data_IF_887375820309
#
_entry.id   IF_887375820309
#
_cell.length_a   1.000
_cell.length_b   1.000
_cell.length_c   1.000
_cell.angle_alpha   90.00
_cell.angle_beta   90.00
_cell.angle_gamma   90.00
#
_symmetry.space_group_name_H-M   'P 1'
#
loop_
_entity.id
_entity.type
_entity.pdbx_description
1 polymer ?
#
# COMPACT_ATOMS: atom_id res chain seq x y z
N UNK A 1 29.75 12.34 7.74
CA UNK A 1 29.11 13.34 6.64
C UNK A 1 29.91 14.27 6.24
N UNK A 2 29.63 14.31 4.27
CA UNK A 2 29.97 14.84 3.58
C UNK A 2 30.11 16.30 3.55
N UNK A 3 30.60 16.77 2.63
CA UNK A 3 30.74 18.68 2.72
C UNK A 3 30.11 19.09 1.62
N UNK A 4 30.40 20.45 1.64
CA UNK A 4 28.84 21.06 0.58
C UNK A 4 29.27 20.95 -1.03
N UNK A 5 30.48 20.49 -0.92
CA UNK A 5 31.20 20.54 -2.52
C UNK A 5 31.32 19.02 -2.82
N UNK A 6 31.00 18.12 -2.10
CA UNK A 6 30.80 16.93 -2.64
C UNK A 6 29.67 16.63 -3.74
N UNK A 7 30.47 15.52 -4.73
CA UNK A 7 30.26 15.52 -5.99
C UNK A 7 29.74 13.86 -5.78
N UNK A 8 28.28 13.06 -5.77
CA UNK A 8 28.49 11.81 -6.22
C UNK A 8 29.33 10.87 -7.16
N UNK A 9 30.01 9.93 -6.18
CA UNK A 9 30.49 9.18 -8.10
C UNK A 9 29.28 7.91 -8.00
N UNK A 10 28.85 7.32 -9.19
CA UNK A 10 28.39 6.39 -9.27
C UNK A 10 28.92 4.74 -8.97
N UNK A 11 28.88 3.97 -8.31
CA UNK A 11 29.54 3.04 -7.92
C UNK A 11 29.86 2.08 -9.22
N UNK A 12 29.38 1.71 -9.82
CA UNK A 12 29.29 0.98 -11.27
C UNK A 12 27.99 1.78 -12.30
N UNK A 13 28.56 1.13 -13.24
CA UNK A 13 27.91 2.34 -14.76
C UNK A 13 26.65 2.33 -14.91
N UNK A 14 25.70 0.96 -14.21
CA UNK A 14 24.38 0.88 -14.43
C UNK A 14 23.71 1.06 -13.12
N UNK A 15 24.35 1.48 -11.95
CA UNK A 15 23.99 2.18 -10.64
C UNK A 15 22.19 2.80 -10.42
N UNK A 16 21.27 2.63 -10.67
CA UNK A 16 20.28 2.89 -10.52
C UNK A 16 19.00 2.39 -9.60
N UNK A 17 18.36 2.98 -8.72
CA UNK A 17 17.19 2.08 -8.18
C UNK A 17 16.20 1.06 -8.76
N UNK A 18 16.01 0.52 -8.37
CA UNK A 18 14.74 -0.65 -9.60
C UNK A 18 13.47 -0.33 -8.29
N UNK A 19 12.27 -0.42 -8.80
CA UNK A 19 11.32 -1.07 -8.55
C UNK A 19 10.85 -2.27 -9.61
N UNK A 20 10.48 -3.32 -8.96
CA UNK A 20 9.33 -4.48 -9.14
C UNK A 20 8.76 -4.56 -10.53
N UNK A 21 9.73 -4.00 -11.88
CA UNK A 21 9.19 -3.89 -12.75
C UNK A 21 9.95 -3.00 -13.65
N UNK A 22 10.01 -3.31 -15.50
CA UNK A 22 11.18 -3.10 -15.88
C UNK A 22 10.33 -1.78 -16.68
N UNK A 23 9.16 -2.13 -16.91
CA UNK A 23 8.04 -0.55 -17.41
C UNK A 23 6.92 -0.45 -16.39
N UNK A 24 6.60 0.70 -15.74
CA UNK A 24 5.86 0.87 -15.05
C UNK A 24 4.43 0.76 -15.89
N UNK A 25 3.76 0.44 -15.00
CA UNK A 25 2.13 0.74 -14.83
C UNK A 25 1.54 0.79 -13.55
N UNK A 26 1.55 2.64 -14.06
CA UNK A 26 1.40 3.47 -12.93
C UNK A 26 -0.21 2.76 -12.30
N UNK A 27 -0.63 2.61 -11.19
CA UNK A 27 -1.84 1.61 -10.30
C UNK A 27 -1.77 0.64 -10.05
N UNK A 28 -0.60 -0.05 -10.42
CA UNK A 28 -0.15 -1.57 -9.77
C UNK A 28 -0.14 -1.91 -8.42
N UNK A 29 0.61 -0.65 -7.87
CA UNK A 29 0.58 -0.18 -6.51
C UNK A 29 -0.56 -0.09 -5.64
N UNK A 30 -1.70 0.08 -6.24
CA UNK A 30 -3.01 0.66 -5.41
C UNK A 30 -3.18 -0.71 -4.57
N UNK A 31 -3.41 -0.66 -3.61
CA UNK A 31 -3.69 -1.72 -2.51
C UNK A 31 -5.04 -2.44 -3.40
N UNK A 32 -6.18 -1.69 -3.92
CA UNK A 32 -7.22 -2.70 -4.66
C UNK A 32 -6.70 -3.37 -5.78
N UNK A 33 -5.94 -2.61 -6.69
CA UNK A 33 -5.58 -3.61 -7.59
C UNK A 33 -4.40 -4.70 -7.21
N UNK A 34 -3.33 -4.39 -6.37
CA UNK A 34 -2.26 -5.39 -5.80
C UNK A 34 -3.26 -6.05 -5.15
N UNK A 35 -3.92 -6.02 -4.26
CA UNK A 35 -4.23 -7.06 -3.25
C UNK A 35 -5.34 -8.23 -3.85
N UNK A 36 -6.05 -6.12 -4.67
CA UNK A 36 -7.22 -7.48 -5.77
C UNK A 36 -6.77 -8.64 -6.29
N UNK A 37 -6.08 -8.54 -6.80
CA UNK A 37 -5.59 -9.33 -7.78
C UNK A 37 -4.69 -10.73 -7.14
N UNK A 38 -4.35 -10.55 -5.79
CA UNK A 38 -3.75 -11.44 -4.54
C UNK A 38 -5.12 -12.35 -3.90
N UNK A 39 -5.94 -11.74 -3.87
CA UNK A 39 -7.17 -12.32 -3.34
C UNK A 39 -7.83 -13.25 -4.50
N UNK A 40 -7.84 -13.17 -5.74
CA UNK A 40 -8.12 -13.68 -7.05
C UNK A 40 -7.61 -14.82 -7.35
N UNK A 41 -6.18 -14.69 -7.00
CA UNK A 41 -5.57 -16.01 -6.72
C UNK A 41 -5.47 -16.54 -5.74
N UNK A 42 -5.60 -16.44 -4.61
CA UNK A 42 -6.19 -17.11 -3.74
C UNK A 42 -7.30 -17.72 -3.59
N UNK A 43 -8.10 -17.12 -3.51
CA UNK A 43 -9.78 -18.10 -4.22
C UNK A 43 -9.68 -19.21 -5.22
N UNK A 44 -9.05 -18.65 -6.22
CA UNK A 44 -8.19 -19.83 -7.75
C UNK A 44 -7.88 -21.16 -6.59
N UNK A 45 -6.21 -20.49 -6.16
CA UNK A 45 -5.83 -22.11 -5.39
C UNK A 45 -6.32 -22.04 -4.19
N UNK A 46 -7.44 -21.96 -3.94
CA UNK A 46 -8.56 -22.67 -2.80
C UNK A 46 -9.59 -23.73 -3.69
N UNK A 47 -9.62 -23.24 -5.01
CA UNK A 47 -10.25 -24.34 -5.19
C UNK A 47 -9.87 -25.03 -6.30
N UNK A 48 -8.78 -24.62 -6.57
CA UNK A 48 -8.15 -25.92 -7.31
C UNK A 48 -6.80 -25.88 -7.51
N UNK A 49 -5.58 -26.29 -6.87
CA UNK A 49 -4.53 -26.03 -6.96
C UNK A 49 -3.21 -26.24 -8.08
N UNK A 50 -3.86 -26.80 -9.17
CA UNK A 50 -3.38 -26.40 -10.62
C UNK A 50 -3.83 -25.68 -11.37
N UNK A 51 -4.72 -24.53 -11.08
CA UNK A 51 -5.21 -23.40 -12.17
C UNK A 51 -3.82 -22.50 -12.49
N UNK A 52 -4.01 -21.94 -13.75
CA UNK A 52 -2.56 -21.51 -14.43
C UNK A 52 -2.85 -19.90 -14.59
N UNK A 53 -2.05 -19.12 -14.42
CA UNK A 53 -2.66 -17.78 -14.72
C UNK A 53 -3.09 -17.24 -16.33
N UNK A 54 -2.86 -18.23 -16.95
CA UNK A 54 -3.01 -18.20 -18.15
C UNK A 54 -4.70 -18.61 -18.81
N UNK A 55 -5.06 -19.03 -17.65
CA UNK A 55 -6.34 -20.15 -17.45
C UNK A 55 -8.09 -19.06 -17.65
N UNK A 56 -8.80 -19.30 -18.14
CA UNK A 56 -10.18 -18.65 -18.39
C UNK A 56 -10.70 -18.21 -17.00
N UNK A 57 -10.42 -19.13 -16.23
CA UNK A 57 -10.71 -18.44 -14.81
C UNK A 57 -10.04 -17.48 -13.88
N UNK A 58 -8.49 -17.40 -14.16
CA UNK A 58 -8.07 -16.36 -13.58
C UNK A 58 -8.50 -14.88 -14.57
N UNK A 59 -8.56 -15.04 -15.84
CA UNK A 59 -9.26 -14.51 -17.37
C UNK A 59 -10.39 -13.33 -16.12
N UNK A 60 -11.28 -14.43 -16.11
CA UNK A 60 -12.54 -13.45 -15.77
C UNK A 60 -12.54 -13.15 -14.00
N UNK A 61 -11.60 -13.21 -13.39
CA UNK A 61 -11.83 -12.85 -12.29
C UNK A 61 -10.55 -11.42 -12.34
N UNK A 62 -9.61 -11.58 -13.61
CA UNK A 62 -9.49 -9.87 -13.39
C UNK A 62 -10.04 -9.08 -14.35
N UNK A 63 -10.91 -9.61 -15.39
CA UNK A 63 -11.89 -8.97 -16.09
C UNK A 63 -12.77 -8.32 -15.47
N UNK A 64 -13.12 -9.13 -14.04
CA UNK A 64 -14.40 -8.24 -12.80
C UNK A 64 -13.56 -7.78 -12.21
N UNK A 65 -12.22 -7.72 -11.62
CA UNK A 65 -11.50 -7.09 -11.05
C UNK A 65 -11.81 -5.04 -12.10
N UNK A 66 -10.85 -5.63 -12.71
CA UNK A 66 -11.25 -4.44 -14.04
C UNK A 66 -12.12 -3.37 -13.74
N UNK A 67 -13.27 -3.96 -14.22
CA UNK A 67 -14.68 -3.78 -14.09
C UNK A 67 -14.92 -3.07 -12.79
N UNK A 68 -14.66 -3.29 -11.32
CA UNK A 68 -14.69 -2.84 -10.71
C UNK A 68 -13.89 -1.76 -10.01
N UNK A 69 -12.65 -1.54 -10.72
CA UNK A 69 -11.75 -0.37 -10.24
C UNK A 69 -11.60 0.86 -11.92
N UNK A 70 -11.82 0.24 -13.01
CA UNK A 70 -12.32 1.20 -13.61
C UNK A 70 -12.46 2.74 -13.89
N UNK A 71 -13.56 3.31 -13.05
CA UNK A 71 -13.48 4.85 -12.42
C UNK A 71 -12.34 5.20 -11.75
N UNK A 72 -12.01 4.28 -10.97
CA UNK A 72 -11.14 5.11 -9.75
C UNK A 72 -9.41 4.83 -9.52
N UNK A 73 -8.92 3.57 -10.64
CA UNK A 73 -7.90 3.13 -10.88
C UNK A 73 -7.45 3.13 -12.42
N UNK A 74 -6.75 3.73 -12.88
CA UNK A 74 -6.53 3.46 -14.47
C UNK A 74 -5.97 2.31 -15.11
N UNK A 75 -5.69 1.06 -13.97
CA UNK A 75 -5.33 0.07 -15.02
C UNK A 75 -5.88 -0.69 -15.29
N UNK A 76 -6.03 -1.07 -16.92
CA UNK A 76 -6.74 -2.00 -17.88
C UNK A 76 -6.29 -3.12 -17.20
N UNK A 77 -6.68 -4.30 -16.49
CA UNK A 77 -6.47 -5.57 -16.34
C UNK A 77 -7.04 -6.77 -17.40
N UNK A 78 -8.00 -6.19 -17.64
CA UNK A 78 -9.07 -6.85 -18.96
C UNK A 78 -8.21 -7.26 -20.05
N UNK A 79 -7.41 -6.01 -20.19
CA UNK A 79 -6.32 -6.79 -21.61
C UNK A 79 -4.80 -7.99 -21.14
N UNK A 80 -4.76 -7.64 -20.07
CA UNK A 80 -3.64 -8.52 -19.45
C UNK A 80 -4.07 -10.28 -19.16
N UNK A 81 -5.21 -10.78 -19.90
CA UNK A 81 -5.71 -11.96 -19.75
C UNK A 81 -4.49 -12.82 -21.00
N UNK A 82 -4.94 -14.21 -20.58
CA UNK A 82 -4.56 -15.73 -21.26
C UNK A 82 -2.70 -15.31 -21.21
N UNK A 83 -2.89 -16.11 -22.56
CA UNK A 83 -0.94 -16.36 -22.98
C UNK A 83 -0.09 -15.00 -22.81
N UNK A 84 -0.85 -13.76 -22.22
CA UNK A 84 0.25 -12.49 -22.66
C UNK A 84 -0.88 -11.92 -21.26
N UNK A 85 -0.40 -12.66 -20.27
CA UNK A 85 -1.28 -12.65 -18.35
C UNK A 85 -0.35 -11.10 -18.08
N UNK A 86 -0.90 -10.89 -16.88
CA UNK A 86 -0.30 -9.87 -16.15
C UNK A 86 0.80 -10.25 -15.24
N UNK A 87 0.54 -11.44 -15.33
CA UNK A 87 1.86 -12.15 -13.71
C UNK A 87 2.72 -12.67 -14.95
N UNK A 88 3.00 -12.71 -16.14
CA UNK A 88 3.95 -12.64 -17.24
C UNK A 88 5.15 -11.57 -17.36
N UNK A 89 4.25 -10.27 -17.34
CA UNK A 89 4.74 -9.30 -18.02
C UNK A 89 5.02 -8.49 -16.54
N UNK A 90 4.09 -8.48 -15.18
CA UNK A 90 4.48 -7.34 -14.44
C UNK A 90 4.33 -8.08 -13.14
N UNK A 91 4.25 -9.62 -13.13
CA UNK A 91 4.51 -10.46 -12.15
C UNK A 91 5.57 -10.19 -10.90
N UNK A 92 6.68 -9.64 -11.52
CA UNK A 92 7.78 -8.73 -10.06
C UNK A 92 6.88 -7.79 -9.11
N UNK A 93 5.95 -7.20 -9.31
CA UNK A 93 5.06 -6.62 -8.59
C UNK A 93 5.08 -7.56 -7.16
N UNK A 94 4.41 -8.96 -7.52
CA UNK A 94 3.98 -9.76 -6.28
C UNK A 94 5.15 -10.45 -5.77
N UNK A 95 6.11 -11.09 -7.15
CA UNK A 95 7.57 -11.61 -6.18
C UNK A 95 8.33 -10.57 -5.03
N UNK A 96 8.83 -9.39 -5.92
CA UNK A 96 9.34 -8.54 -5.29
C UNK A 96 8.77 -8.08 -3.57
N UNK A 97 7.33 -8.21 -3.39
CA UNK A 97 6.84 -7.91 -2.25
C UNK A 97 6.13 -9.30 -1.44
N UNK A 98 7.00 -10.52 -2.04
CA UNK A 98 7.11 -12.13 -1.32
C UNK A 98 5.71 -12.49 -1.18
N UNK A 99 4.42 -11.90 -2.08
CA UNK A 99 3.20 -12.51 -2.46
C UNK A 99 3.01 -14.04 -3.01
N UNK A 100 3.99 -14.02 -4.21
CA UNK A 100 4.06 -14.80 -4.95
C UNK A 100 5.37 -15.71 -5.13
N UNK A 101 5.24 -17.08 -5.44
CA UNK A 101 6.86 -17.65 -5.42
C UNK A 101 7.40 -16.75 -6.76
N UNK A 102 8.74 -17.29 -6.71
CA UNK A 102 9.82 -17.00 -7.37
C UNK A 102 9.70 -17.50 -8.74
N UNK A 103 9.64 -17.12 -10.04
CA UNK A 103 9.20 -17.69 -11.39
C UNK A 103 9.43 -19.45 -11.40
N UNK A 104 8.61 -20.22 -11.01
CA UNK A 104 8.44 -20.99 -11.67
C UNK A 104 7.90 -21.61 -12.79
N UNK A 105 8.61 -22.18 -13.69
CA UNK A 105 8.19 -22.90 -15.32
C UNK A 105 6.50 -23.07 -16.10
N UNK A 106 5.97 -23.79 -14.26
CA UNK A 106 4.49 -24.42 -14.26
C UNK A 106 3.48 -23.41 -14.93
N UNK A 107 3.83 -21.60 -14.53
CA UNK A 107 2.53 -21.13 -14.86
C UNK A 107 2.01 -21.19 -13.82
N UNK A 108 1.88 -22.14 -12.99
CA UNK A 108 0.74 -22.09 -12.08
C UNK A 108 0.58 -21.47 -10.99
N UNK A 109 -0.73 -20.56 -10.33
CA UNK A 109 -1.09 -20.09 -9.48
C UNK A 109 -0.32 -20.25 -8.18
N UNK A 110 0.67 -20.08 -7.42
CA UNK A 110 1.30 -20.16 -6.36
C UNK A 110 1.82 -19.09 -5.30
N UNK A 111 0.78 -18.90 -4.09
CA UNK A 111 0.94 -17.91 -3.46
C UNK A 111 2.25 -18.66 -2.33
N UNK A 112 2.74 -17.51 -1.97
CA UNK A 112 3.74 -17.67 -0.75
C UNK A 112 3.16 -17.78 0.66
N UNK A 113 3.61 -18.37 1.84
CA UNK A 113 3.10 -18.70 2.45
C UNK A 113 2.54 -16.85 3.51
N UNK A 114 3.50 -15.94 2.65
CA UNK A 114 3.27 -14.50 3.55
C UNK A 114 2.34 -13.56 2.65
N UNK A 115 1.94 -14.31 1.59
CA UNK A 115 0.94 -13.83 0.52
C UNK A 115 0.03 -14.81 0.50
N UNK A 116 -0.48 -15.69 0.99
CA UNK A 116 -1.64 -16.69 1.36
C UNK A 116 -2.33 -15.60 2.60
N UNK A 117 -1.35 -15.57 3.71
CA UNK A 117 -2.00 -15.16 5.22
C UNK A 117 -1.95 -13.45 4.85
N UNK A 118 -1.65 -12.74 3.69
CA UNK A 118 -2.20 -11.33 3.72
C UNK A 118 -4.01 -11.92 2.85
N UNK A 119 -3.57 -12.97 1.25
CA UNK A 119 -4.92 -12.64 0.72
C UNK A 119 -5.86 -13.62 2.22
N UNK A 120 -5.52 -14.37 2.79
CA UNK A 120 -6.92 -14.71 3.55
C UNK A 120 -7.13 -13.61 5.09
N UNK A 121 -6.31 -12.44 4.93
CA UNK A 121 -6.69 -11.74 5.54
C UNK A 121 -6.28 -11.79 7.15
N UNK A 122 -5.12 -13.08 7.35
CA UNK A 122 -4.49 -12.89 8.54
C UNK A 122 -3.43 -12.03 9.15
N UNK A 123 -3.20 -11.29 7.77
CA UNK A 123 -2.05 -10.01 8.14
C UNK A 123 -3.18 -9.01 7.28
N UNK A 124 -2.87 -7.91 7.98
CA UNK A 124 -3.74 -6.58 7.54
C UNK A 124 -2.95 -6.37 6.66
N UNK A 125 -3.63 -5.05 5.87
CA UNK A 125 -3.02 -4.26 5.16
C UNK A 125 -1.75 -3.15 5.57
N UNK A 126 -1.80 -3.10 6.96
CA UNK A 126 -0.89 -1.94 7.70
C UNK A 126 0.24 -2.62 7.74
N UNK A 127 0.31 -3.82 8.35
CA UNK A 127 1.24 -5.05 8.88
C UNK A 127 1.97 -5.57 7.64
N UNK A 128 1.39 -5.37 6.20
CA UNK A 128 1.95 -5.55 4.96
C UNK A 128 2.93 -4.92 4.78
N UNK A 129 2.33 -3.49 4.26
CA UNK A 129 2.81 -2.19 4.63
C UNK A 129 4.03 -1.89 5.35
N UNK A 130 4.02 -2.14 6.71
CA UNK A 130 4.79 -1.90 7.29
C UNK A 130 6.22 -3.01 7.53
N UNK A 131 5.75 -4.50 7.18
CA UNK A 131 6.92 -5.51 7.04
C UNK A 131 7.43 -5.02 5.39
N UNK A 132 7.00 -4.37 4.39
CA UNK A 132 7.22 -4.23 3.16
C UNK A 132 8.51 -2.79 3.39
N UNK A 133 7.79 -1.75 3.98
CA UNK A 133 8.99 -0.94 4.48
C UNK A 133 9.93 -1.40 4.65
N UNK A 134 10.17 -2.43 5.96
CA UNK A 134 11.26 -2.81 6.43
C UNK A 134 12.42 -3.69 5.87
N UNK A 135 12.00 -4.75 4.45
CA UNK A 135 12.54 -5.99 4.34
C UNK A 135 12.89 -5.21 2.28
N UNK A 136 11.81 -4.85 1.86
CA UNK A 136 11.78 -4.17 0.50
C UNK A 136 13.16 -3.58 1.05
N UNK A 137 14.58 -4.41 -0.29
CA UNK A 137 15.63 -3.94 -0.31
C UNK A 137 16.35 -4.04 -1.96
N UNK A 138 17.42 -3.37 -1.91
CA UNK A 138 18.38 -3.34 -3.03
C UNK A 138 19.42 -3.62 -3.29
N UNK A 139 20.26 -4.50 -3.44
CA UNK A 139 19.67 -5.61 -5.15
C UNK A 139 18.50 -6.34 -4.04
N UNK A 140 17.66 -6.44 -5.03
CA UNK A 140 16.46 -7.16 -4.99
C UNK A 140 16.56 -8.18 -5.97
N UNK A 141 16.62 -9.84 -5.83
CA UNK A 141 16.85 -11.40 -6.45
C UNK A 141 15.50 -10.94 -7.15
N UNK A 142 14.38 -10.72 -6.84
CA UNK A 142 13.07 -10.88 -7.80
C UNK A 142 13.13 -9.72 -9.53
N UNK A 143 14.12 -8.95 -8.94
CA UNK A 143 13.82 -7.46 -10.18
C UNK A 143 14.76 -7.54 -10.72
N UNK A 144 15.93 -7.91 -10.07
CA UNK A 144 17.88 -8.03 -10.82
C UNK A 144 18.09 -9.35 -10.91
N UNK A 145 18.83 -9.29 -12.24
CA UNK A 145 19.81 -10.30 -12.15
C UNK A 145 21.19 -10.99 -10.88
N UNK A 146 21.36 -12.45 -10.83
CA UNK A 146 22.06 -12.61 -10.07
C UNK A 146 23.36 -12.19 -10.03
N UNK A 147 23.76 -11.80 -11.41
CA UNK A 147 25.00 -10.94 -11.62
C UNK A 147 25.04 -8.93 -10.91
N UNK A 148 23.59 -8.69 -11.50
CA UNK A 148 23.62 -7.73 -11.12
C UNK A 148 23.44 -7.59 -9.53
N UNK A 149 22.77 -8.59 -8.87
CA UNK A 149 22.85 -8.53 -7.22
C UNK A 149 24.14 -8.63 -6.47
N UNK A 150 25.01 -9.82 -7.40
CA UNK A 150 26.67 -10.03 -6.91
C UNK A 150 27.23 -8.60 -7.20
N UNK A 151 27.01 -7.69 -8.38
CA UNK A 151 27.56 -6.49 -8.33
C UNK A 151 27.61 -5.32 -7.01
N UNK A 152 26.14 -5.32 -6.65
CA UNK A 152 26.04 -4.28 -5.52
C UNK A 152 26.55 -4.81 -4.12
N UNK A 153 26.55 -6.64 -4.26
CA UNK A 153 26.97 -6.84 -2.98
C UNK A 153 28.59 -6.82 -2.78
N UNK A 154 29.17 -6.49 -4.11
CA UNK A 154 30.46 -6.51 -4.35
C UNK A 154 31.19 -5.17 -4.19
N UNK A 155 30.15 -3.97 -4.03
CA UNK A 155 30.24 -2.91 -3.57
C UNK A 155 29.53 -2.22 -2.63
N UNK A 156 29.30 -3.43 -1.56
CA UNK A 156 28.64 -3.29 0.03
C UNK A 156 27.72 -2.45 0.20
N UNK A 157 26.68 -2.93 -0.88
CA UNK A 157 25.66 -2.03 -1.34
C UNK A 157 24.04 -2.87 -0.85
N UNK A 158 23.67 -2.44 0.18
CA UNK A 158 22.20 -3.09 0.52
C UNK A 158 21.70 -1.78 0.93
N UNK A 159 20.68 -1.47 0.19
CA UNK A 159 19.57 -0.48 0.53
C UNK A 159 18.34 -0.88 0.98
N UNK A 160 17.39 -0.07 1.86
CA UNK A 160 16.02 -0.17 1.85
C UNK A 160 15.69 1.10 1.74
N UNK A 161 15.24 1.46 0.15
CA UNK A 161 14.37 2.29 -0.37
C UNK A 161 13.25 3.68 0.78
N UNK A 162 12.27 2.09 0.67
CA UNK A 162 11.18 2.54 1.53
C UNK A 162 11.39 3.42 2.66
N UNK A 163 12.12 2.97 3.89
CA UNK A 163 13.04 3.04 5.14
C UNK A 163 13.92 4.32 4.61
N UNK A 164 14.23 4.51 3.41
CA UNK A 164 15.72 5.44 3.76
C UNK A 164 14.89 6.44 3.22
N UNK A 165 13.97 6.57 2.23
CA UNK A 165 12.96 7.60 2.36
C UNK A 165 11.98 8.10 3.65
N UNK A 166 11.66 7.24 4.14
CA UNK A 166 10.95 8.02 5.60
C UNK A 166 11.80 8.10 6.90
N UNK A 167 12.71 7.78 6.06
CA UNK A 167 13.95 8.44 7.58
C UNK A 167 14.70 9.42 7.31
N UNK A 168 14.18 9.99 5.95
CA UNK A 168 14.84 11.33 5.38
C UNK A 168 13.42 12.87 5.52
N UNK A 169 12.45 12.14 5.65
CA UNK A 169 11.51 12.77 5.60
C UNK A 169 10.64 13.47 7.06
N UNK A 170 10.98 11.71 7.65
CA UNK A 170 10.98 12.64 9.06
C UNK A 170 11.70 13.40 9.80
N UNK A 171 13.35 12.95 9.28
CA UNK A 171 13.60 13.76 9.94
C UNK A 171 14.27 15.74 9.35
N UNK A 172 13.51 15.58 8.38
CA UNK A 172 13.46 16.56 7.44
C UNK A 172 12.23 17.34 8.31
N UNK A 173 11.12 16.62 8.77
CA UNK A 173 9.95 17.33 9.46
C UNK A 173 10.59 17.73 10.54
N UNK A 174 11.21 17.47 11.32
CA UNK A 174 11.98 18.36 12.07
C UNK A 174 12.34 19.83 12.09
N UNK A 175 12.71 19.78 10.82
CA UNK A 175 13.16 21.10 10.62
C UNK A 175 12.06 21.92 10.22
N UNK A 176 11.09 21.56 9.99
CA UNK A 176 9.36 22.07 9.14
C UNK A 176 9.12 22.00 7.78
N UNK A 177 10.28 21.12 6.77
CA UNK A 177 9.96 20.88 5.59
C UNK A 177 10.34 19.18 5.02
N UNK A 178 8.91 18.47 6.27
CA UNK A 178 8.76 17.18 6.49
C UNK A 178 7.86 16.37 4.83
N UNK A 179 8.60 16.83 3.51
CA UNK A 179 8.29 16.32 2.34
C UNK A 179 9.81 15.73 1.31
N UNK A 180 9.38 15.29 0.51
CA UNK A 180 10.81 15.00 -0.56
C UNK A 180 10.03 15.65 -2.12
N UNK A 181 10.38 16.00 -3.33
CA UNK A 181 9.66 15.75 -4.51
C UNK A 181 10.83 14.40 -5.30
N UNK A 182 9.83 14.21 -6.50
CA UNK A 182 10.50 13.39 -7.31
C UNK A 182 12.15 13.71 -7.60
N UNK A 183 12.12 15.10 -8.00
CA UNK A 183 13.53 15.32 -8.38
C UNK A 183 14.34 15.23 -7.08
N UNK A 184 14.70 15.57 -6.35
CA UNK A 184 14.96 15.24 -5.32
C UNK A 184 15.54 13.95 -4.71
N UNK A 185 14.29 12.92 -5.16
CA UNK A 185 14.81 11.37 -4.92
C UNK A 185 15.52 11.41 -6.43
N UNK A 186 15.46 11.62 -7.15
CA UNK A 186 16.65 11.33 -8.68
C UNK A 186 17.55 12.11 -8.61
N UNK A 187 17.70 13.12 -8.79
CA UNK A 187 18.88 13.85 -8.52
C UNK A 187 20.15 13.81 -7.40
N UNK A 188 18.92 13.86 -6.26
CA UNK A 188 19.87 13.76 -4.73
C UNK A 188 20.09 12.77 -4.43
N UNK A 189 18.94 11.99 -3.97
CA UNK A 189 19.02 10.76 -2.79
C UNK A 189 19.11 9.67 -4.04
N UNK A 190 19.24 9.24 -5.15
CA UNK A 190 19.55 7.66 -5.63
C UNK A 190 20.43 8.03 -5.61
N UNK A 191 21.90 9.34 -5.95
CA UNK A 191 23.03 8.99 -6.34
C UNK A 191 23.59 9.38 -5.18
N UNK A 192 23.44 10.17 -4.01
CA UNK A 192 23.72 10.09 -2.43
C UNK A 192 24.00 8.25 -2.34
N UNK A 193 22.95 7.42 -2.26
CA UNK A 193 22.87 6.25 -1.81
C UNK A 193 23.88 5.17 -2.80
N UNK A 194 24.27 5.85 -3.39
CA UNK A 194 25.82 4.77 -3.88
C UNK A 194 26.62 5.26 -3.66
N UNK A 195 27.03 6.31 -2.72
CA UNK A 195 28.05 6.42 -1.78
C UNK A 195 27.99 6.31 -0.47
N UNK A 196 27.47 5.07 0.42
CA UNK A 196 26.98 5.23 1.95
C UNK A 196 27.13 6.26 2.40
N UNK A 197 26.50 7.29 2.13
CA UNK A 197 25.64 8.38 2.28
C UNK A 197 25.15 7.92 3.71
N UNK A 198 25.33 9.06 4.88
CA UNK A 198 24.51 8.74 5.97
C UNK A 198 22.87 9.66 6.14
N UNK A 199 22.22 9.92 6.80
CA UNK A 199 20.80 10.04 7.25
C UNK A 199 21.34 11.51 6.60
N UNK A 200 21.75 11.96 7.88
CA UNK A 200 22.26 13.40 8.05
C UNK A 200 22.94 14.49 6.66
N UNK A 201 23.40 13.34 5.79
CA UNK A 201 23.90 13.59 4.39
C UNK A 201 23.03 14.01 3.35
N UNK A 202 21.84 13.31 3.10
CA UNK A 202 20.80 13.33 2.47
C UNK A 202 19.98 14.92 2.94
N UNK A 203 20.17 15.03 4.30
CA UNK A 203 18.99 15.75 4.92
C UNK A 203 19.68 17.46 4.85
N UNK A 204 21.40 17.33 5.04
CA UNK A 204 21.85 18.44 4.19
C UNK A 204 21.88 18.92 2.90
N UNK A 205 22.16 17.91 2.68
CA UNK A 205 22.45 18.36 0.29
C UNK A 205 20.59 18.37 -0.10
N UNK A 206 19.45 18.31 0.55
CA UNK A 206 18.43 18.31 0.16
C UNK A 206 18.27 19.74 0.50
N UNK A 207 18.26 20.16 2.05
CA UNK A 207 18.27 21.60 2.10
C UNK A 207 19.19 22.55 1.29
N UNK A 208 20.30 22.36 1.15
CA UNK A 208 21.04 23.10 0.82
C UNK A 208 20.73 23.39 -0.88
N UNK A 209 20.28 22.07 -1.61
CA UNK A 209 19.63 22.12 -2.57
C UNK A 209 18.33 23.33 -2.39
N UNK A 210 17.42 23.03 -1.91
CA UNK A 210 16.12 24.13 -1.99
C UNK A 210 16.37 25.17 -1.76
N UNK A 211 17.24 26.20 -0.36
CA UNK A 211 18.34 27.00 -0.63
C UNK A 211 18.93 27.61 -1.24
N UNK A 212 19.12 27.00 -2.68
CA UNK A 212 19.74 27.56 -3.60
C UNK A 212 20.90 27.17 -3.75
N UNK A 213 21.82 26.99 -2.82
CA UNK A 213 23.29 26.83 -2.11
C UNK A 213 24.23 25.75 -2.56
N UNK A 214 23.29 24.64 -3.53
CA UNK A 214 24.61 23.59 -4.73
C UNK A 214 23.60 23.67 -5.74
N UNK A 215 24.92 23.33 -6.48
CA UNK A 215 24.68 23.11 -7.89
C UNK A 215 24.52 21.43 -8.41
N UNK A 216 23.52 20.71 -8.42
CA UNK A 216 23.44 19.86 -8.97
C UNK A 216 23.56 19.12 -10.39
N UNK A 217 23.88 20.49 -11.26
CA UNK A 217 23.96 19.86 -12.55
C UNK A 217 24.72 18.90 -13.31
N UNK A 218 25.69 19.15 -12.26
CA UNK A 218 27.14 17.99 -12.67
C UNK A 218 26.85 16.72 -11.83
N UNK A 219 25.80 16.33 -11.54
CA UNK A 219 26.01 15.04 -10.53
C UNK A 219 25.90 14.07 -11.38
N UNK A 220 25.64 12.69 -10.99
CA UNK A 220 25.49 11.63 -12.29
C UNK A 220 24.12 10.99 -12.30
N UNK A 221 24.09 11.07 -13.57
CA UNK A 221 22.42 10.85 -13.94
C UNK A 221 22.09 9.42 -13.41
N UNK A 222 21.45 8.85 -12.24
CA UNK A 222 21.17 7.69 -11.92
C UNK A 222 19.64 7.11 -12.52
N UNK A 223 19.14 7.69 -13.30
CA UNK A 223 17.75 7.70 -14.20
C UNK A 223 18.01 7.63 -15.60
N UNK A 224 19.02 7.46 -16.26
CA UNK A 224 19.19 7.31 -17.80
C UNK A 224 18.31 6.84 -18.81
N UNK A 225 17.40 5.80 -18.35
CA UNK A 225 16.31 5.71 -19.12
C UNK A 225 15.09 5.94 -18.96
N UNK A 226 14.61 5.97 -20.04
CA UNK A 226 12.78 6.60 -20.14
C UNK A 226 11.94 6.42 -19.38
N UNK A 227 12.25 5.23 -18.46
CA UNK A 227 11.12 4.80 -17.64
C UNK A 227 11.70 4.87 -16.15
N UNK A 228 12.82 5.47 -16.02
CA UNK A 228 13.67 5.09 -14.65
C UNK A 228 12.97 6.47 -13.93
N UNK A 229 12.97 7.54 -14.09
CA UNK A 229 12.03 8.29 -13.10
C UNK A 229 10.61 8.31 -12.83
N UNK A 230 9.87 6.93 -13.99
CA UNK A 230 8.50 6.44 -13.32
C UNK A 230 8.85 5.43 -12.32
N UNK A 231 10.12 4.59 -12.49
CA UNK A 231 10.15 3.49 -11.70
C UNK A 231 10.80 4.14 -10.29
N UNK A 232 11.75 5.31 -9.75
CA UNK A 232 11.61 6.04 -8.78
C UNK A 232 10.49 6.29 -8.26
N UNK A 233 9.51 6.81 -8.48
CA UNK A 233 8.19 7.13 -8.28
C UNK A 233 7.60 5.81 -7.69
N UNK A 234 7.61 4.87 -7.81
CA UNK A 234 6.77 3.93 -7.46
C UNK A 234 7.03 3.36 -6.14
N UNK A 235 8.20 4.41 -5.68
CA UNK A 235 8.53 4.18 -4.13
C UNK A 235 7.62 4.61 -3.22
N UNK A 236 7.56 6.45 -3.93
CA UNK A 236 6.38 7.22 -3.62
C UNK A 236 5.17 7.06 -3.30
N UNK A 237 4.75 6.47 -4.76
CA UNK A 237 3.42 5.82 -5.13
C UNK A 237 3.36 4.77 -4.02
N UNK A 238 3.96 3.85 -3.24
CA UNK A 238 3.95 2.44 -2.51
C UNK A 238 3.41 3.79 -1.53
N UNK A 239 4.55 4.29 -0.74
CA UNK A 239 4.32 5.12 0.74
C UNK A 239 2.94 5.99 0.59
N UNK A 240 2.85 6.26 -0.58
CA UNK A 240 1.64 7.18 -0.46
C UNK A 240 -0.17 6.18 -0.23
N UNK A 241 0.00 5.00 -0.98
CA UNK A 241 -1.06 4.06 -1.19
C UNK A 241 -1.56 4.02 -0.05
N UNK A 242 -0.38 3.48 1.02
CA UNK A 242 -0.42 2.62 2.29
C UNK A 242 -0.29 3.58 3.22
N UNK A 243 -0.30 4.87 3.03
CA UNK A 243 -0.83 6.17 3.79
C UNK A 243 -0.04 6.50 4.73
N UNK A 244 1.32 6.13 4.43
CA UNK A 244 2.57 7.14 5.17
C UNK A 244 2.29 8.50 4.64
N UNK A 245 2.37 8.55 3.40
CA UNK A 245 2.90 9.72 2.89
C UNK A 245 1.40 10.61 2.16
N UNK A 246 1.32 11.76 1.64
CA UNK A 246 0.22 12.67 1.05
C UNK A 246 1.02 12.78 0.18
N UNK A 247 0.37 13.24 -1.36
CA UNK A 247 1.14 13.79 -2.24
C UNK A 247 0.30 15.43 -2.66
N UNK A 248 0.74 16.50 -2.14
CA UNK A 248 -0.02 17.56 -2.11
C UNK A 248 0.62 18.63 -3.55
N UNK A 249 1.25 18.49 -4.04
CA UNK A 249 1.66 18.78 -5.79
C UNK A 249 1.18 18.00 -6.72
N UNK A 250 0.76 18.98 -8.24
CA UNK A 250 0.20 18.24 -9.65
C UNK A 250 0.49 19.19 -10.45
N UNK A 251 1.42 19.94 -10.69
CA UNK A 251 1.87 20.79 -11.86
C UNK A 251 2.40 19.84 -12.82
N UNK A 252 4.00 18.64 -12.30
CA UNK A 252 4.46 18.23 -13.21
C UNK A 252 4.97 17.05 -12.31
N UNK A 253 5.54 15.50 -12.91
CA UNK A 253 5.62 14.35 -12.00
C UNK A 253 7.01 14.88 -11.39
N UNK A 254 8.11 15.39 -12.32
CA UNK A 254 9.19 16.05 -11.08
C UNK A 254 9.18 17.00 -9.95
N UNK A 255 8.10 17.89 -9.81
CA UNK A 255 7.79 18.90 -9.00
C UNK A 255 6.55 18.00 -7.97
N UNK A 256 6.42 16.92 -8.12
CA UNK A 256 5.46 16.18 -7.09
C UNK A 256 5.93 16.14 -5.71
N UNK A 257 5.63 16.48 -4.81
CA UNK A 257 5.96 16.70 -3.24
C UNK A 257 4.90 15.46 -2.55
N UNK A 258 5.66 15.04 -1.89
CA UNK A 258 5.25 13.80 -0.74
C UNK A 258 4.95 14.31 0.63
N UNK A 259 4.37 14.74 1.14
CA UNK A 259 4.63 14.84 2.40
C UNK A 259 4.25 13.55 3.39
N UNK A 260 5.09 13.38 4.51
CA UNK A 260 4.80 12.66 5.60
C UNK A 260 3.84 12.74 6.38
N UNK A 261 2.60 12.02 6.76
CA UNK A 261 1.60 12.10 7.27
C UNK A 261 1.69 12.24 9.03
N UNK A 262 2.05 13.36 9.05
CA UNK A 262 2.19 13.68 10.92
C UNK A 262 2.04 13.12 11.52
N UNK A 263 0.43 13.04 11.71
CA UNK A 263 -0.38 11.86 12.72
C UNK A 263 0.40 10.54 12.84
N UNK A 264 0.91 10.55 12.16
CA UNK A 264 2.00 8.90 12.21
C UNK A 264 3.06 8.69 12.61
N UNK A 265 3.92 10.11 12.52
CA UNK A 265 5.42 10.00 12.78
C UNK A 265 5.94 9.12 13.88
N UNK A 266 5.11 8.82 15.17
CA UNK A 266 5.51 8.12 16.25
C UNK A 266 5.48 6.86 15.83
N UNK A 267 4.94 6.47 15.13
CA UNK A 267 4.27 4.86 14.47
C UNK A 267 5.31 4.39 13.58
N UNK A 268 5.84 5.30 12.57
CA UNK A 268 6.37 5.80 11.60
C UNK A 268 8.30 5.56 12.32
N UNK A 269 8.56 6.08 13.08
CA UNK A 269 9.43 6.20 14.12
C UNK A 269 9.85 5.08 14.64
N UNK A 270 9.02 3.94 15.28
CA UNK A 270 8.90 3.11 15.83
C UNK A 270 9.26 1.36 14.57
N UNK A 271 8.46 1.63 13.60
CA UNK A 271 8.62 0.82 12.27
C UNK A 271 10.04 1.15 11.95
N UNK A 272 10.74 2.21 11.82
CA UNK A 272 11.89 2.18 11.29
C UNK A 272 13.28 2.01 12.40
N UNK A 273 13.03 2.32 13.48
CA UNK A 273 14.14 1.73 14.68
C UNK A 273 13.54 -0.03 14.77
N UNK A 274 13.06 -0.58 14.20
CA UNK A 274 12.77 -2.39 14.38
C UNK A 274 14.29 -2.36 13.47
N UNK A 275 14.86 -3.31 14.09
CA UNK A 275 16.32 -4.11 13.60
C UNK A 275 15.12 -5.21 13.07
N UNK A 276 15.86 -5.73 11.85
CA UNK A 276 15.32 -6.55 11.18
C UNK A 276 16.75 -7.59 10.94
N UNK A 277 17.72 -8.16 12.12
CA UNK A 277 18.54 -8.58 12.32
C UNK A 277 18.48 -10.06 11.78
N UNK A 278 18.47 -11.04 10.81
CA UNK A 278 18.24 -12.16 10.07
C UNK A 278 17.07 -12.72 10.75
N UNK A 279 15.92 -12.06 11.22
CA UNK A 279 14.81 -12.20 10.97
C UNK A 279 13.91 -12.98 10.24
N UNK A 280 13.22 -13.87 9.91
CA UNK A 280 12.11 -14.18 9.11
C UNK A 280 10.79 -13.21 9.14
N UNK A 281 10.26 -13.04 7.93
CA UNK A 281 8.66 -12.28 7.74
C UNK A 281 8.00 -12.47 8.97
N UNK A 282 7.83 -13.53 9.32
CA UNK A 282 7.05 -14.20 10.65
C UNK A 282 7.58 -13.53 12.18
N UNK A 283 9.14 -13.73 12.71
CA UNK A 283 9.49 -13.46 13.47
C UNK A 283 9.00 -11.12 14.14
N UNK A 284 9.30 -10.61 12.51
CA UNK A 284 9.09 -9.33 12.04
C UNK A 284 7.68 -9.27 13.09
N UNK A 285 6.70 -10.18 11.78
CA UNK A 285 5.07 -9.82 12.50
C UNK A 285 4.81 -9.81 13.72
N UNK A 286 5.27 -10.92 14.59
CA UNK A 286 5.02 -11.09 16.08
C UNK A 286 5.80 -10.35 17.01
N UNK A 287 6.80 -9.63 16.42
CA UNK A 287 7.19 -8.46 17.44
C UNK A 287 6.38 -6.99 16.92
N UNK A 288 5.94 -6.92 16.04
CA UNK A 288 4.95 -5.51 15.11
C UNK A 288 3.94 -5.78 16.12
N UNK A 289 2.81 -7.07 16.40
CA UNK A 289 2.01 -7.08 17.19
C UNK A 289 1.94 -7.15 18.75
N UNK A 290 3.52 -7.57 18.75
CA UNK A 290 3.66 -7.66 20.34
C UNK A 290 3.46 -6.11 21.06
N UNK A 291 3.82 -5.20 20.26
CA UNK A 291 4.26 -3.92 20.02
C UNK A 291 3.29 -2.72 20.11
N UNK A 292 2.14 -3.39 19.06
CA UNK A 292 0.88 -2.98 18.81
C UNK A 292 0.76 -1.49 17.86
N UNK A 293 1.93 -1.21 17.17
CA UNK A 293 2.21 0.44 16.60
C UNK A 293 1.44 0.21 15.06
N UNK A 294 1.31 -0.86 14.57
CA UNK A 294 0.37 -1.31 13.39
C UNK A 294 -1.18 -1.17 13.70
N UNK A 295 -1.65 -1.47 14.81
CA UNK A 295 -2.94 -1.41 15.50
C UNK A 295 -3.36 0.95 15.72
N UNK A 296 -2.06 1.16 16.04
CA UNK A 296 -2.57 2.40 16.34
C UNK A 296 -2.34 2.84 14.97
N UNK A 297 -1.52 2.58 14.08
CA UNK A 297 -1.39 3.35 12.81
C UNK A 297 -3.03 3.02 12.21
N UNK A 298 -3.55 1.86 12.34
CA UNK A 298 -4.94 1.54 11.40
C UNK A 298 -5.85 2.78 12.66
N UNK A 299 -5.56 2.50 13.52
CA UNK A 299 -7.04 3.86 14.32
C UNK A 299 -6.94 5.14 14.17
N UNK A 300 -5.68 6.23 13.93
CA UNK A 300 -5.18 7.10 13.44
C UNK A 300 -5.67 7.40 12.00
N UNK A 301 -5.40 6.35 11.29
CA UNK A 301 -5.82 6.43 9.81
C UNK A 301 -7.13 6.25 9.66
N UNK A 302 -7.85 5.77 10.15
CA UNK A 302 -9.62 5.30 10.55
C UNK A 302 -9.92 6.62 11.25
N UNK A 303 -9.17 7.27 11.98
CA UNK A 303 -9.88 8.49 12.80
C UNK A 303 -9.86 9.35 11.57
N UNK A 304 -8.27 9.67 11.19
CA UNK A 304 -7.96 11.06 9.89
C UNK A 304 -9.08 10.70 8.66
N UNK A 305 -9.45 9.56 8.49
CA UNK A 305 -10.00 9.79 7.09
C UNK A 305 -11.71 9.82 7.63
N UNK A 306 -12.07 10.19 8.50
CA UNK A 306 -13.02 10.45 9.18
C UNK A 306 -13.27 11.77 9.08
N UNK A 307 -13.02 12.65 9.78
CA UNK A 307 -12.09 14.07 9.59
C UNK A 307 -11.79 14.64 8.28
N UNK A 308 -11.28 14.25 7.50
CA UNK A 308 -10.69 15.37 6.61
C UNK A 308 -11.51 14.85 5.34
N UNK A 309 -12.67 14.08 5.07
CA UNK A 309 -14.02 13.88 4.69
C UNK A 309 -14.83 14.59 4.46
N UNK A 310 -14.90 15.20 2.60
CA UNK A 310 -15.77 16.77 2.28
C UNK A 310 -17.52 16.04 2.48
N UNK A 311 -18.30 17.08 2.86
CA UNK A 311 -19.82 16.56 2.79
C UNK A 311 -19.99 15.52 3.80
N UNK A 312 -19.09 15.16 4.90
CA UNK A 312 -19.73 14.13 5.33
C UNK A 312 -20.58 14.12 6.62
N UNK A 313 -21.40 15.46 7.57
CA UNK A 313 -21.83 15.95 8.04
C UNK A 313 -23.27 15.76 7.25
N UNK A 314 -23.25 16.00 6.06
CA UNK A 314 -24.66 16.11 5.52
C UNK A 314 -24.97 14.72 5.09
N UNK A 315 -23.98 13.90 4.47
CA UNK A 315 -24.40 12.20 4.40
C UNK A 315 -24.52 11.40 5.55
N UNK A 316 -23.62 12.19 7.10
CA UNK A 316 -23.97 11.09 8.21
C UNK A 316 -25.24 11.49 8.70
N UNK A 317 -26.28 12.70 8.51
CA UNK A 317 -27.30 13.02 8.58
C UNK A 317 -28.15 12.19 7.99
N UNK A 318 -27.92 11.64 6.91
CA UNK A 318 -28.99 11.33 5.57
C UNK A 318 -28.92 9.87 6.06
N UNK A 319 -27.85 8.75 6.71
CA UNK A 319 -27.67 8.12 6.71
C UNK A 319 -28.54 7.69 8.13
N UNK A 320 -28.32 8.37 9.19
CA UNK A 320 -28.36 8.15 9.96
C UNK A 320 -29.63 8.18 10.36
N UNK A 321 -30.30 9.13 9.42
CA UNK A 321 -32.13 9.28 9.34
C UNK A 321 -32.80 8.17 8.70
N UNK A 322 -32.29 7.76 8.06
CA UNK A 322 -32.91 6.36 6.90
C UNK A 322 -32.51 5.26 8.17
N UNK A 323 -31.58 4.99 8.41
CA UNK A 323 -31.34 3.79 9.25
C UNK A 323 -31.96 3.74 10.60
N UNK A 324 -31.71 4.38 11.38
CA UNK A 324 -31.86 4.66 12.82
C UNK A 324 -31.26 4.15 13.88
N UNK A 325 -30.57 2.93 13.37
CA UNK A 325 -30.12 2.20 14.80
C UNK A 325 -28.57 1.71 14.07
N UNK A 326 -27.86 1.09 14.65
CA UNK A 326 -26.71 0.34 14.19
C UNK A 326 -26.75 -0.95 13.40
N UNK A 327 -26.43 -1.36 11.93
CA UNK A 327 -27.14 -2.55 11.23
C UNK A 327 -26.42 -3.61 11.89
N UNK A 328 -25.64 -3.86 12.65
CA UNK A 328 -25.40 -4.92 13.26
C UNK A 328 -26.02 -5.20 14.59
N UNK A 329 -25.51 -4.29 15.46
CA UNK A 329 -26.10 -4.09 17.04
C UNK A 329 -27.52 -4.03 17.48
N UNK A 330 -28.46 -3.49 16.55
CA UNK A 330 -29.53 -2.17 16.82
C UNK A 330 -29.62 -1.21 17.90
N UNK A 331 -28.24 -0.75 18.62
CA UNK A 331 -27.78 0.67 19.26
C UNK A 331 -28.79 1.48 18.69
N UNK A 332 -29.77 2.29 19.48
CA UNK A 332 -30.35 3.80 18.75
C UNK A 332 -29.36 4.63 19.05
N UNK A 333 -28.13 4.88 19.84
CA UNK A 333 -27.94 6.37 20.46
C UNK A 333 -26.83 6.86 19.69
N UNK A 334 -27.43 7.98 19.41
CA UNK A 334 -26.64 8.71 18.05
C UNK A 334 -25.39 9.32 18.23
N UNK A 335 -24.93 9.15 19.84
CA UNK A 335 -23.57 9.37 20.19
C UNK A 335 -22.42 8.87 19.69
N UNK A 336 -22.80 7.38 19.46
CA UNK A 336 -21.77 6.38 19.22
C UNK A 336 -21.98 5.60 17.57
N UNK A 337 -22.96 6.33 17.10
CA UNK A 337 -23.37 6.20 15.96
C UNK A 337 -22.52 6.59 15.28
N UNK A 338 -22.21 6.30 14.14
CA UNK A 338 -21.32 6.59 12.44
C UNK A 338 -21.93 5.85 11.34
N UNK A 339 -22.27 7.13 10.33
CA UNK A 339 -22.10 6.84 9.03
C UNK A 339 -21.14 6.22 8.25
N UNK A 340 -21.31 5.17 8.06
CA UNK A 340 -20.02 4.11 7.25
C UNK A 340 -20.36 4.20 5.55
N UNK A 341 -19.31 4.15 5.27
CA UNK A 341 -19.55 4.05 3.89
C UNK A 341 -19.89 2.47 2.85
N UNK A 342 -20.14 2.22 2.37
CA UNK A 342 -20.10 0.54 1.73
C UNK A 342 -18.87 0.81 1.30
N UNK A 343 -19.17 1.64 -0.37
CA UNK A 343 -18.06 1.81 -1.57
C UNK A 343 -17.30 3.10 -0.29
N UNK A 344 -15.99 3.28 -0.23
CA UNK A 344 -15.15 4.51 -0.10
C UNK A 344 -14.92 5.29 -1.28
N UNK A 345 -14.74 6.66 -0.23
CA UNK A 345 -15.08 7.93 -1.10
C UNK A 345 -13.16 8.14 -2.68
N UNK A 346 -12.47 7.09 -1.51
CA UNK A 346 -11.32 6.61 -2.49
C UNK A 346 -11.12 6.05 -3.92
N UNK A 347 -12.22 5.43 -3.67
CA UNK A 347 -13.22 4.70 -4.98
C UNK A 347 -14.35 4.70 -5.48
N UNK A 348 -13.99 5.79 -5.30
CA UNK A 348 -15.72 7.04 -6.18
C UNK A 348 -16.83 6.43 -5.60
N UNK A 349 -16.92 5.72 -4.39
CA UNK A 349 -18.25 5.68 -3.44
C UNK A 349 -19.08 6.69 -3.17
N UNK A 350 -19.94 7.02 -3.71
CA UNK A 350 -21.15 8.28 -3.48
C UNK A 350 -21.20 8.67 -2.16
N UNK A 351 -21.48 10.04 -1.32
CA UNK A 351 -22.48 10.46 -0.66
C UNK A 351 -23.97 9.66 -0.31
N UNK A 352 -24.28 9.02 -0.57
CA UNK A 352 -25.57 8.87 -0.82
C UNK A 352 -26.31 7.44 -0.06
N UNK A 353 -27.39 7.61 0.53
CA UNK A 353 -27.87 6.78 1.92
C UNK A 353 -27.86 5.06 1.33
N UNK A 354 -27.88 4.84 0.09
CA UNK A 354 -27.80 3.75 -0.90
C UNK A 354 -26.22 3.09 -0.36
N UNK A 355 -25.29 3.69 -0.09
CA UNK A 355 -23.75 3.54 -0.25
C UNK A 355 -23.41 3.89 1.28
N UNK A 356 -24.50 4.03 2.51
CA UNK A 356 -24.55 4.14 3.73
C UNK A 356 -24.60 3.14 4.86
N UNK A 357 -24.07 3.02 5.82
CA UNK A 357 -24.60 2.09 6.65
C UNK A 357 -24.39 2.78 7.93
N UNK A 358 -25.90 3.10 9.15
CA UNK A 358 -25.43 3.51 10.64
C UNK A 358 -24.81 2.47 11.51
N UNK A 359 -23.35 2.74 12.11
CA UNK A 359 -23.04 1.37 12.46
C UNK A 359 -22.05 1.85 13.76
N UNK A 360 -22.08 1.08 15.47
CA UNK A 360 -21.21 1.58 16.49
C UNK A 360 -20.04 1.82 16.17
N UNK A 361 -19.51 2.77 16.81
CA UNK A 361 -17.77 3.30 16.18
C UNK A 361 -16.72 2.22 15.90
N UNK A 362 -17.00 1.07 17.07
CA UNK A 362 -16.08 0.01 17.05
C UNK A 362 -16.37 -0.72 16.09
N UNK A 363 -17.67 -0.69 15.52
CA UNK A 363 -18.19 -1.75 14.34
C UNK A 363 -17.86 -1.58 12.84
N UNK A 364 -17.97 0.16 13.01
CA UNK A 364 -17.23 0.88 11.83
C UNK A 364 -15.95 0.53 11.95
N UNK A 365 -15.07 0.96 12.66
CA UNK A 365 -13.59 0.35 12.70
C UNK A 365 -13.50 -1.38 12.52
N UNK A 366 -14.07 -1.68 12.76
CA UNK A 366 -13.96 -3.01 12.07
C UNK A 366 -14.07 -3.25 10.65
N UNK A 367 -15.40 -2.97 10.14
CA UNK A 367 -15.47 -2.57 8.85
C UNK A 367 -14.64 -1.99 7.97
N UNK A 368 -14.04 -0.95 8.43
CA UNK A 368 -12.98 -0.06 7.93
C UNK A 368 -11.43 -0.55 7.81
N UNK A 369 -11.10 -1.58 8.70
CA UNK A 369 -10.26 -1.83 8.73
C UNK A 369 -10.09 -3.25 8.31
N UNK A 370 -11.24 -3.75 7.67
CA UNK A 370 -11.77 -5.00 6.79
C UNK A 370 -11.33 -6.14 7.90
N UNK A 371 -11.32 -5.73 8.97
CA UNK A 371 -11.95 -7.01 10.40
C UNK A 371 -13.24 -7.93 10.30
N UNK A 372 -14.23 -6.69 9.98
CA UNK A 372 -15.75 -7.39 9.23
C UNK A 372 -16.03 -6.89 7.91
N UNK A 373 -16.60 -8.06 6.93
CA UNK A 373 -16.98 -7.98 5.86
C UNK A 373 -17.97 -8.32 6.01
N UNK A 374 -19.14 -7.50 5.10
CA UNK A 374 -20.99 -8.19 4.95
C UNK A 374 -21.05 -8.29 3.45
N UNK A 375 -21.49 -9.82 3.29
CA UNK A 375 -21.86 -9.86 1.79
C UNK A 375 -23.20 -9.07 1.41
N UNK A 376 -23.33 -9.58 -0.01
CA UNK A 376 -24.63 -8.93 -0.53
C UNK A 376 -26.10 -9.50 -0.40
N UNK A 377 -25.70 -10.71 0.44
CA UNK A 377 -26.89 -11.57 0.99
C UNK A 377 -27.03 -11.19 2.55
N UNK A 378 -25.93 -10.50 3.10
CA UNK A 378 -26.00 -10.19 4.17
C UNK A 378 -25.19 -10.92 5.39
N UNK A 379 -24.28 -11.72 5.03
CA UNK A 379 -23.47 -12.88 5.38
C UNK A 379 -22.35 -12.10 6.39
N UNK A 380 -22.15 -12.00 7.56
CA UNK A 380 -21.40 -11.70 8.06
C UNK A 380 -19.92 -12.49 8.64
N UNK A 381 -18.96 -11.85 7.97
CA UNK A 381 -17.34 -12.78 7.63
C UNK A 381 -16.55 -11.61 9.01
N UNK A 382 -15.83 -12.76 9.99
CA UNK A 382 -14.95 -11.48 10.92
C UNK A 382 -13.67 -12.38 10.16
N UNK A 383 -12.52 -11.44 10.76
CA UNK A 383 -11.13 -11.49 10.55
C UNK A 383 -11.01 -13.02 11.77
N UNK A 384 -10.03 -13.94 11.80
CA UNK A 384 -9.49 -14.61 12.83
C UNK A 384 -9.47 -13.76 14.70
N UNK A 385 -8.72 -12.68 13.94
CA UNK A 385 -8.89 -11.74 15.44
C UNK A 385 -10.04 -11.34 15.94
N UNK A 386 -10.93 -10.54 15.16
CA UNK A 386 -12.50 -9.96 15.04
C UNK A 386 -12.92 -11.04 15.66
N UNK A 387 -12.91 -12.45 15.02
CA UNK A 387 -14.12 -13.43 16.03
C UNK A 387 -13.53 -14.06 17.39
N UNK A 388 -12.36 -13.78 17.36
CA UNK A 388 -12.34 -14.02 19.38
C UNK A 388 -13.11 -13.22 20.31
N UNK A 389 -13.09 -11.65 20.03
CA UNK A 389 -13.80 -10.80 21.00
C UNK A 389 -14.86 -10.66 20.62
N UNK A 390 -15.51 -10.91 19.15
CA UNK A 390 -16.54 -10.37 18.79
C UNK A 390 -17.59 -10.71 18.20
N UNK A 391 -17.27 -12.49 18.37
CA UNK A 391 -18.21 -13.27 17.64
C UNK A 391 -19.03 -13.63 18.17
N UNK A 392 -19.16 -13.33 19.93
CA UNK A 392 -20.64 -13.50 20.42
C UNK A 392 -21.52 -12.45 20.57
N UNK A 393 -20.62 -11.31 19.87
CA UNK A 393 -21.63 -10.04 20.07
C UNK A 393 -22.18 -9.69 18.21
N UNK A 394 -21.47 -10.18 17.97
CA UNK A 394 -21.67 -9.81 16.50
C UNK A 394 -22.45 -11.09 15.49
N UNK A 395 -23.97 -10.72 15.33
CA UNK A 395 -24.71 -12.30 14.51
C UNK A 395 -23.90 -12.25 13.42
N UNK A 396 -23.90 -13.53 13.07
CA UNK A 396 -23.37 -14.10 11.29
C UNK A 396 -24.44 -13.38 10.59
N UNK A 397 -25.69 -12.99 10.41
CA UNK A 397 -26.25 -12.36 9.09
C UNK A 397 -27.28 -11.05 10.00
N UNK A 398 -27.16 -10.18 8.99
CA UNK A 398 -28.09 -8.94 8.94
C UNK A 398 -29.08 -9.31 7.68
N UNK A 399 -29.88 -8.32 7.79
CA UNK A 399 -31.02 -7.98 6.93
C UNK A 399 -30.33 -7.02 6.68
N UNK A 400 -29.81 -6.88 5.34
CA UNK A 400 -29.51 -5.73 4.54
C UNK A 400 -30.57 -4.56 4.04
N UNK A 401 -30.75 -2.99 4.21
CA UNK A 401 -31.81 -2.41 4.13
C UNK A 401 -32.20 -2.58 2.66
N UNK A 402 -33.49 -2.96 1.91
CA UNK A 402 -34.12 -2.70 0.71
C UNK A 402 -33.26 -1.34 -0.24
N UNK A 403 -32.96 -0.04 0.90
CA UNK A 403 -32.63 1.19 -0.04
C UNK A 403 -30.85 0.94 -0.11
N UNK A 404 -29.99 -0.05 0.04
CA UNK A 404 -28.92 -0.51 0.02
C UNK A 404 -28.18 -0.98 -1.13
N UNK A 405 -27.25 -0.48 -1.70
CA UNK A 405 -26.72 -0.57 -3.20
C UNK A 405 -25.86 -1.89 -3.19
N UNK A 406 -26.91 -2.93 -3.70
CA UNK A 406 -26.16 -4.15 -3.67
C UNK A 406 -24.45 -4.10 -4.29
N UNK A 407 -24.54 -3.70 -5.28
CA UNK A 407 -23.35 -3.66 -6.22
C UNK A 407 -22.23 -2.75 -5.51
N UNK A 408 -22.40 -2.24 -3.93
CA UNK A 408 -21.19 -1.17 -3.50
C UNK A 408 -20.85 -2.02 -2.64
N UNK A 409 -21.45 -2.85 -2.01
CA UNK A 409 -21.59 -3.96 -0.99
C UNK A 409 -20.79 -5.30 -1.44
N UNK A 410 -21.29 -6.00 -2.88
CA UNK A 410 -20.21 -6.86 -3.60
C UNK A 410 -18.85 -6.17 -3.45
N UNK A 411 -18.65 -4.94 -4.15
CA UNK A 411 -17.88 -4.67 -4.52
C UNK A 411 -16.65 -4.24 -3.02
N UNK A 412 -17.23 -3.83 -1.94
CA UNK A 412 -16.60 -3.62 -0.94
C UNK A 412 -16.06 -5.53 -0.35
N UNK A 413 -16.96 -6.04 -0.48
CA UNK A 413 -16.85 -7.30 -0.07
C UNK A 413 -15.42 -7.97 -0.63
N UNK A 414 -15.73 -8.19 -2.07
CA UNK A 414 -14.61 -8.56 -2.74
C UNK A 414 -13.28 -7.77 -3.11
N UNK A 415 -13.21 -6.54 -2.96
CA UNK A 415 -12.25 -5.82 -3.37
C UNK A 415 -11.74 -4.94 -2.26
N UNK A 416 -11.51 -4.82 -0.80
CA UNK A 416 -11.45 -4.07 0.11
C UNK A 416 -10.84 -4.71 1.29
N UNK A 417 -9.91 -3.75 1.62
CA UNK A 417 -9.02 -4.76 2.30
C UNK A 417 -8.40 -4.13 3.47
N UNK A 418 -8.98 -2.89 3.69
CA UNK A 418 -8.97 -2.42 4.94
C UNK A 418 -8.65 -0.87 4.73
N UNK A 419 -8.23 -0.08 5.19
CA UNK A 419 -7.40 1.13 4.96
C UNK A 419 -6.27 1.03 4.66
#
# INVERSE_FOLDING_TARGET
MFDKKFVPEKPFSDFKWKWACLQCTEGLNDPVILLGVLFRMRKLELLNKGIKYSSDEFARELIELSKDTEESVGVDLARRTGERNLIRNSGQYWRALNLIVPGGRSGKIELTDFGRRVADRDISQTEFAAITVQTFRLPNPQVQSSEECELWLKHGLIIYPLKLILEIVCELLKHGEGYLTTEELVKIVIPLSGCHAELQDYVNFIRWYREGSIDISQWPNCTPGANDVRIAREYFLFLSNYGYMEMKSKHDRMSEQYFVCDYLTDEITQILNEQVKQDSILDILSRMRLEKYTDEVERKRVQSSRVYRPNQAAFRKSVLRACERCIITNVTMPEVLEAAHIKPFKYKGEDTVANGFAMRTDIHTLFDTGHLRISPEGVIELSSRARMDYGASIPPRIVVPDFTNKDFLRWRYENYNGI
#
